data_IF_878783777157
#
_entry.id   IF_878783777157
#
_cell.length_a   1.000
_cell.length_b   1.000
_cell.length_c   1.000
_cell.angle_alpha   90.00
_cell.angle_beta   90.00
_cell.angle_gamma   90.00
#
_symmetry.space_group_name_H-M   'P 1'
#
loop_
_entity.id
_entity.type
_entity.pdbx_description
1 polymer ?
#
# COMPACT_ATOMS: atom_id res chain seq x y z
N UNK A 1 16.07 7.89 15.49
CA UNK A 1 15.07 7.34 15.39
C UNK A 1 15.06 6.14 14.28
N UNK A 2 15.12 5.19 14.80
CA UNK A 2 15.18 4.13 13.65
C UNK A 2 14.09 3.91 12.70
N UNK A 3 14.40 4.08 11.53
CA UNK A 3 13.21 3.97 10.43
C UNK A 3 12.22 2.37 10.71
N UNK A 4 11.32 2.60 10.23
CA UNK A 4 10.34 1.00 10.33
C UNK A 4 10.93 0.23 9.25
N UNK A 5 11.26 -0.85 9.11
CA UNK A 5 11.68 -1.96 8.23
C UNK A 5 10.03 -2.32 7.65
N UNK A 6 9.24 -2.33 8.56
CA UNK A 6 8.03 -3.08 8.05
C UNK A 6 7.46 -2.35 7.39
N UNK A 7 7.40 -0.76 7.20
CA UNK A 7 7.32 -0.07 6.46
C UNK A 7 7.92 -0.20 5.36
N UNK A 8 9.01 -0.47 4.62
CA UNK A 8 9.89 -0.29 3.76
C UNK A 8 9.66 -1.87 3.04
N UNK A 9 9.62 -2.35 3.61
CA UNK A 9 9.18 -4.36 2.63
C UNK A 9 7.34 -3.70 2.68
N UNK A 10 6.61 -3.78 3.01
CA UNK A 10 5.76 -3.72 2.73
C UNK A 10 5.79 -2.23 1.67
N UNK A 11 6.34 -1.04 1.60
CA UNK A 11 6.25 -0.55 0.40
C UNK A 11 6.63 -1.09 -0.53
N UNK A 12 7.90 -2.04 -0.95
CA UNK A 12 8.52 -2.48 -1.73
C UNK A 12 7.80 -3.48 -2.31
N UNK A 13 6.76 -4.41 -1.18
CA UNK A 13 5.68 -5.02 -1.77
C UNK A 13 4.27 -4.74 -2.82
N UNK A 14 4.44 -3.29 -2.40
CA UNK A 14 3.06 -2.56 -3.09
C UNK A 14 3.70 -2.56 -4.58
N UNK A 15 4.91 -1.72 -4.48
CA UNK A 15 5.84 -1.62 -5.79
C UNK A 15 5.96 -2.92 -6.66
N UNK A 16 6.38 -3.66 -5.75
CA UNK A 16 6.16 -5.38 -7.09
C UNK A 16 5.04 -6.00 -7.26
N UNK A 17 4.61 -5.72 -6.25
CA UNK A 17 2.19 -5.63 -6.90
C UNK A 17 2.00 -5.04 -7.82
N UNK A 18 2.58 -3.58 -8.06
CA UNK A 18 2.28 -2.64 -9.31
C UNK A 18 2.88 -2.94 -9.91
N UNK A 19 4.33 -3.16 -10.35
CA UNK A 19 5.01 -3.78 -11.35
C UNK A 19 4.16 -5.03 -12.05
N UNK A 20 3.69 -6.46 -11.36
CA UNK A 20 3.35 -7.29 -11.41
C UNK A 20 2.00 -7.53 -12.27
N UNK A 21 1.18 -6.29 -11.64
CA UNK A 21 -0.13 -5.70 -12.15
C UNK A 21 0.01 -4.71 -13.58
N UNK A 22 1.37 -4.51 -14.07
CA UNK A 22 1.51 -3.77 -15.48
C UNK A 22 1.96 -5.02 -16.53
N UNK A 23 2.47 -5.94 -15.84
CA UNK A 23 2.84 -6.79 -16.68
C UNK A 23 1.77 -8.03 -16.84
N UNK A 24 0.63 -8.09 -16.38
CA UNK A 24 -0.09 -8.42 -15.95
C UNK A 24 -1.15 -8.16 -17.35
N UNK A 25 -1.73 -9.02 -18.50
CA UNK A 25 -2.14 -8.79 -19.98
C UNK A 25 -3.57 -8.25 -19.73
N UNK A 26 -4.54 -8.84 -18.61
CA UNK A 26 -5.39 -8.81 -18.33
C UNK A 26 -6.01 -7.15 -17.42
N UNK A 27 -4.90 -6.64 -17.10
CA UNK A 27 -5.67 -5.86 -15.93
C UNK A 27 -4.33 -4.34 -15.43
N UNK A 28 -3.91 -3.99 -17.02
CA UNK A 28 -2.92 -3.25 -16.51
C UNK A 28 -3.20 -1.80 -15.67
N UNK A 29 -4.33 -1.63 -15.97
CA UNK A 29 -5.22 -0.27 -15.24
C UNK A 29 -5.17 -0.19 -13.87
N UNK A 30 -4.72 -1.90 -12.84
CA UNK A 30 -5.04 -2.31 -11.59
C UNK A 30 -3.66 -1.84 -11.07
N UNK A 31 -3.02 -1.70 -11.94
CA UNK A 31 -1.42 -1.06 -12.01
C UNK A 31 -1.08 0.37 -10.96
N UNK A 32 -2.03 0.90 -11.54
CA UNK A 32 -2.58 2.49 -11.01
C UNK A 32 -2.89 2.64 -9.73
N UNK A 33 -4.07 1.55 -9.06
CA UNK A 33 -4.68 1.54 -7.70
C UNK A 33 -3.36 1.41 -7.40
N UNK A 34 -2.73 0.65 -7.26
CA UNK A 34 -1.41 -0.60 -6.63
C UNK A 34 -0.29 0.91 -6.64
N UNK A 35 0.11 1.97 -7.09
CA UNK A 35 0.57 3.21 -7.58
C UNK A 35 0.43 4.17 -6.72
N UNK A 36 -0.62 4.52 -6.75
CA UNK A 36 -1.69 5.49 -5.98
C UNK A 36 -0.99 4.70 -4.34
N UNK A 37 -1.82 3.92 -4.02
CA UNK A 37 -1.14 3.47 -2.68
C UNK A 37 0.00 3.19 -2.12
N UNK A 38 1.26 3.33 -2.84
CA UNK A 38 2.22 3.30 -2.57
C UNK A 38 3.15 4.63 -2.61
N UNK A 39 2.24 5.43 -3.52
CA UNK A 39 2.70 7.35 -2.83
C UNK A 39 1.85 7.60 -1.74
N UNK A 40 0.58 7.36 -1.58
CA UNK A 40 -0.18 7.94 -0.26
C UNK A 40 0.41 7.54 0.96
N UNK A 41 0.43 5.45 1.02
CA UNK A 41 1.31 5.55 2.07
C UNK A 41 2.94 6.23 1.96
N UNK A 42 3.74 6.02 1.34
CA UNK A 42 4.92 6.96 1.43
C UNK A 42 4.82 8.25 1.97
N UNK A 43 3.81 8.83 1.08
CA UNK A 43 3.46 10.72 2.03
C UNK A 43 3.02 10.92 3.24
N UNK A 44 2.14 9.43 3.27
CA UNK A 44 2.15 9.66 4.93
C UNK A 44 2.84 9.24 5.69
N UNK A 45 3.60 8.44 5.38
CA UNK A 45 4.53 7.57 6.50
C UNK A 45 6.23 8.62 6.49
N UNK A 46 6.06 9.59 5.56
CA UNK A 46 7.24 10.71 5.74
C UNK A 46 6.70 11.94 6.57
N UNK A 47 5.08 12.27 6.30
CA UNK A 47 4.72 12.96 7.26
C UNK A 47 4.31 12.72 8.53
N UNK A 48 4.30 11.52 9.22
CA UNK A 48 4.42 10.81 10.18
C UNK A 48 5.83 10.88 11.03
N UNK A 49 6.52 10.67 10.22
CA UNK A 49 8.40 11.02 10.82
C UNK A 49 8.31 11.91 10.53
N UNK A 50 8.45 12.85 10.26
CA UNK A 50 8.63 14.48 10.11
C UNK A 50 7.91 15.05 11.50
N UNK A 51 6.22 14.62 11.63
CA UNK A 51 5.93 14.92 13.01
C UNK A 51 6.64 14.25 14.29
N UNK A 52 7.08 13.42 14.17
CA UNK A 52 7.69 12.79 15.16
C UNK A 52 8.98 13.25 15.53
N UNK A 53 9.71 13.56 14.46
CA UNK A 53 10.93 14.48 14.62
C UNK A 53 10.75 15.59 15.44
N UNK A 54 9.73 16.23 14.68
CA UNK A 54 9.34 18.05 15.49
C UNK A 54 8.77 17.64 16.87
N UNK A 55 8.70 16.51 17.26
CA UNK A 55 7.85 16.59 18.49
C UNK A 55 9.09 16.19 19.53
N UNK A 56 10.33 15.53 19.17
CA UNK A 56 11.39 15.50 19.72
C UNK A 56 12.24 16.95 19.84
N UNK A 57 11.54 17.52 18.81
CA UNK A 57 12.49 19.30 18.92
C UNK A 57 12.01 20.26 19.62
N UNK A 58 10.27 19.85 20.28
CA UNK A 58 9.53 20.75 20.75
C UNK A 58 9.02 20.40 22.16
N UNK A 59 10.25 19.88 22.46
CA UNK A 59 10.66 19.97 24.15
C UNK A 59 10.39 21.06 25.37
N UNK A 60 10.36 22.22 24.61
CA UNK A 60 10.49 23.31 25.58
C UNK A 60 9.18 24.20 24.60
N UNK A 61 8.46 23.30 23.85
CA UNK A 61 6.73 24.63 23.65
C UNK A 61 5.79 23.76 24.61
N UNK A 62 4.74 24.61 24.07
CA UNK A 62 3.36 24.31 24.94
C UNK A 62 3.04 22.92 25.01
N UNK A 63 2.50 22.52 26.04
CA UNK A 63 2.16 21.16 25.91
C UNK A 63 0.79 20.55 25.18
N UNK A 64 -0.15 22.25 24.81
CA UNK A 64 -1.19 21.83 23.66
C UNK A 64 -0.32 21.23 22.09
N UNK A 65 0.74 22.07 22.09
CA UNK A 65 1.07 21.61 20.35
C UNK A 65 1.28 20.45 20.04
N UNK A 66 2.26 19.92 21.40
CA UNK A 66 2.43 18.14 21.76
C UNK A 66 1.14 17.47 21.36
N UNK A 67 0.31 17.61 22.45
CA UNK A 67 -0.63 17.20 22.35
C UNK A 67 -1.37 16.44 20.89
N UNK A 68 -1.80 17.71 20.21
CA UNK A 68 -2.35 17.91 18.84
C UNK A 68 -1.44 17.17 17.68
N UNK A 69 -0.21 17.03 17.65
CA UNK A 69 0.96 16.81 16.70
C UNK A 69 0.64 14.94 17.08
N UNK A 70 0.59 14.79 18.46
CA UNK A 70 0.38 13.16 18.62
C UNK A 70 -1.02 12.60 18.03
N UNK A 71 -1.82 13.01 18.96
CA UNK A 71 -3.36 12.99 18.30
C UNK A 71 -3.37 12.70 17.02
N UNK A 72 -2.89 13.52 15.60
CA UNK A 72 -2.84 13.36 14.68
C UNK A 72 -1.90 12.90 14.21
N UNK A 73 -0.96 12.41 14.72
CA UNK A 73 -0.37 11.19 13.99
C UNK A 73 -0.71 9.67 14.50
N UNK A 74 -1.18 9.57 15.29
CA UNK A 74 -1.94 8.53 15.70
C UNK A 74 -2.80 8.18 14.86
N UNK A 75 -3.65 9.03 15.19
CA UNK A 75 -5.07 9.22 13.84
C UNK A 75 -4.51 8.64 12.52
N UNK A 76 -3.48 9.73 11.94
CA UNK A 76 -3.20 9.10 10.57
C UNK A 76 -2.06 7.35 10.80
N UNK A 77 -1.75 7.66 11.81
CA UNK A 77 -0.93 6.31 11.39
C UNK A 77 -2.39 4.86 11.50
N UNK A 78 -3.16 4.85 12.10
CA UNK A 78 -4.44 3.67 12.05
C UNK A 78 -5.15 4.11 11.06
N UNK A 79 -5.71 5.22 10.74
CA UNK A 79 -6.52 5.56 9.64
C UNK A 79 -6.26 5.16 8.31
N UNK A 80 -4.61 5.85 7.91
CA UNK A 80 -4.43 5.88 6.71
C UNK A 80 -3.82 4.19 6.71
N UNK A 81 -2.86 4.29 7.20
CA UNK A 81 -2.52 2.69 6.52
C UNK A 81 -3.66 1.43 6.91
N UNK A 82 -4.74 1.96 7.70
CA UNK A 82 -5.78 1.04 7.61
C UNK A 82 -6.34 1.04 6.44
N UNK A 83 -7.01 2.34 6.10
CA UNK A 83 -7.44 2.52 4.52
C UNK A 83 -6.74 2.01 3.67
N UNK A 84 -5.20 1.90 3.58
CA UNK A 84 -4.34 1.51 2.52
C UNK A 84 -5.04 -0.17 2.27
N UNK A 85 -4.41 -0.71 3.79
CA UNK A 85 -4.68 -2.38 3.75
C UNK A 85 -5.68 -2.68 3.58
N UNK A 86 -6.84 -1.84 3.46
CA UNK A 86 -8.29 -2.75 3.42
C UNK A 86 -8.17 -2.21 1.87
N UNK A 87 -8.28 -1.21 1.03
CA UNK A 87 -8.13 -0.61 0.04
C UNK A 87 -7.15 -1.91 -1.18
N UNK A 88 -5.56 -1.92 -0.49
CA UNK A 88 -5.24 -3.00 -1.07
C UNK A 88 -6.35 -4.51 -1.61
N UNK A 89 -6.57 -5.02 -0.62
CA UNK A 89 -7.05 -6.04 -0.48
C UNK A 89 -8.45 -6.15 -1.60
N UNK A 90 -9.26 -5.02 -1.42
CA UNK A 90 -10.43 -4.40 -2.70
C UNK A 90 -9.47 -4.90 -4.32
N UNK A 91 -8.56 -4.09 -4.25
CA UNK A 91 -7.95 -3.87 -5.77
C UNK A 91 -7.74 -5.11 -6.04
N UNK A 92 -6.92 -6.03 -4.84
CA UNK A 92 -6.46 -7.45 -4.94
C UNK A 92 -7.68 -8.64 -5.49
N UNK A 93 -9.03 -8.17 -5.05
CA UNK A 93 -10.50 -8.73 -5.27
C UNK A 93 -10.66 -8.75 -6.78
N UNK A 94 -10.84 -7.17 -7.03
CA UNK A 94 -11.43 -7.05 -7.91
C UNK A 94 -10.68 -7.09 -9.10
N UNK A 95 -9.41 -7.24 -8.75
CA UNK A 95 -8.31 -7.57 -10.14
C UNK A 95 -8.42 -9.43 -10.16
N UNK A 96 -9.14 -9.72 -9.78
CA UNK A 96 -8.86 -11.60 -9.65
C UNK A 96 -10.06 -11.88 -10.33
N UNK A 97 -11.49 -11.07 -10.24
CA UNK A 97 -12.87 -10.82 -10.82
C UNK A 97 -12.31 -10.64 -12.15
N UNK A 98 -11.87 -9.77 -12.93
CA UNK A 98 -10.99 -9.17 -13.63
C UNK A 98 -10.68 -10.21 -14.85
N UNK A 99 -9.56 -10.53 -14.11
CA UNK A 99 -8.64 -11.43 -14.66
C UNK A 99 -9.75 -12.85 -14.88
N UNK A 100 -10.53 -13.46 -13.99
CA UNK A 100 -11.39 -14.39 -14.80
C UNK A 100 -12.11 -14.44 -15.63
N UNK A 101 -12.79 -12.79 -15.42
CA UNK A 101 -13.77 -12.42 -17.12
C UNK A 101 -12.85 -12.23 -18.33
N UNK A 102 -11.85 -12.17 -17.93
CA UNK A 102 -11.40 -11.50 -18.93
C UNK A 102 -10.42 -12.76 -19.44
N UNK A 103 -10.51 -14.51 -19.03
CA UNK A 103 -10.34 -15.48 -19.00
C UNK A 103 -10.98 -16.21 -19.83
N UNK A 104 -12.20 -15.83 -19.54
CA UNK A 104 -13.52 -16.23 -20.52
C UNK A 104 -13.30 -16.89 -21.40
N UNK A 105 -13.94 -18.13 -22.04
CA UNK A 105 -14.02 -18.06 -23.35
C UNK A 105 -14.97 -18.51 -24.13
N UNK A 106 -16.55 -17.84 -23.26
CA UNK A 106 -17.79 -17.53 -23.87
C UNK A 106 -17.59 -16.13 -24.06
N UNK A 107 -16.93 -15.20 -23.40
CA UNK A 107 -17.30 -14.06 -23.61
C UNK A 107 -16.08 -13.31 -24.22
N UNK A 108 -15.00 -14.20 -24.77
CA UNK A 108 -14.04 -13.19 -25.45
C UNK A 108 -12.64 -13.58 -24.74
N UNK A 109 -11.94 -14.39 -25.49
CA UNK A 109 -10.56 -14.15 -24.75
C UNK A 109 -9.91 -13.12 -25.67
N UNK A 110 -10.68 -11.85 -26.02
CA UNK A 110 -10.37 -10.58 -27.06
C UNK A 110 -9.49 -9.88 -25.65
N UNK A 111 -8.20 -9.59 -25.89
CA UNK A 111 -7.13 -8.69 -25.06
C UNK A 111 -7.97 -7.50 -24.85
N UNK A 112 -7.87 -7.44 -23.57
CA UNK A 112 -8.63 -6.41 -22.94
C UNK A 112 -7.45 -4.66 -23.04
N UNK A 113 -6.58 -4.96 -23.41
CA UNK A 113 -5.78 -4.16 -23.24
C UNK A 113 -5.08 -3.89 -24.94
N UNK A 114 -4.00 -2.37 -25.00
CA UNK A 114 -3.39 -2.97 -26.66
C UNK A 114 -2.14 -3.46 -26.48
N UNK A 115 -1.62 -3.85 -24.69
CA UNK A 115 0.03 -3.95 -25.04
C UNK A 115 -0.29 -5.20 -24.27
N UNK A 116 0.18 -6.31 -24.62
CA UNK A 116 0.71 -7.99 -24.54
C UNK A 116 2.05 -7.78 -23.59
N UNK A 117 1.80 -7.43 -22.19
CA UNK A 117 3.75 -8.05 -21.94
C UNK A 117 3.79 -9.27 -21.58
N UNK A 118 2.79 -9.87 -21.37
CA UNK A 118 2.99 -11.48 -20.94
C UNK A 118 1.91 -12.37 -21.48
N UNK A 119 2.41 -13.34 -21.57
CA UNK A 119 1.55 -15.19 -22.18
C UNK A 119 0.34 -14.91 -21.13
N UNK A 120 -0.93 -14.93 -21.67
CA UNK A 120 -2.04 -15.26 -21.02
C UNK A 120 -2.47 -16.43 -20.01
N UNK A 121 -1.73 -17.15 -20.56
CA UNK A 121 -1.14 -18.46 -19.13
C UNK A 121 -0.60 -18.17 -18.28
N UNK A 122 0.14 -17.22 -17.95
CA UNK A 122 0.67 -16.80 -17.13
C UNK A 122 -0.32 -15.91 -16.19
N UNK A 123 -1.24 -14.89 -16.65
CA UNK A 123 -2.15 -14.35 -16.49
C UNK A 123 -3.16 -14.53 -14.76
N UNK A 124 -2.81 -16.14 -14.89
CA UNK A 124 -3.82 -16.28 -13.08
C UNK A 124 -2.31 -16.49 -11.89
N UNK A 125 -1.23 -16.56 -12.79
CA UNK A 125 -0.26 -16.95 -11.82
C UNK A 125 0.64 -15.17 -11.02
N UNK A 126 0.50 -14.37 -12.60
CA UNK A 126 0.84 -13.12 -11.89
C UNK A 126 -0.23 -12.12 -11.06
N UNK A 127 -1.14 -12.68 -11.22
CA UNK A 127 -2.52 -12.01 -10.02
C UNK A 127 -2.16 -12.63 -8.82
N UNK A 128 -2.27 -14.03 -8.66
CA UNK A 128 -1.60 -14.45 -7.45
C UNK A 128 -0.69 -14.23 -6.88
N UNK A 129 0.71 -14.13 -7.68
CA UNK A 129 1.62 -13.14 -6.99
C UNK A 129 1.30 -11.57 -6.61
N UNK A 130 0.99 -11.02 -7.70
CA UNK A 130 0.30 -9.39 -6.89
C UNK A 130 -0.59 -9.45 -6.16
N UNK A 131 -1.76 -10.51 -5.61
CA UNK A 131 -2.37 -10.63 -4.52
C UNK A 131 -1.47 -10.80 -3.27
N UNK A 132 -0.94 -11.86 -3.39
CA UNK A 132 0.00 -12.32 -2.04
C UNK A 132 0.80 -10.97 -1.63
N UNK A 133 1.33 -10.23 -3.09
CA UNK A 133 2.37 -9.44 -2.31
C UNK A 133 1.98 -7.99 -1.74
N UNK A 134 0.41 -7.82 -2.56
CA UNK A 134 -0.45 -6.71 -1.92
C UNK A 134 -1.13 -7.17 -0.63
N UNK A 135 -0.93 -8.24 -0.24
CA UNK A 135 -1.90 -8.43 0.71
C UNK A 135 -1.02 -8.68 2.11
N UNK A 136 0.08 -9.32 1.65
CA UNK A 136 1.37 -9.13 2.45
C UNK A 136 2.01 -7.59 2.88
N UNK A 137 1.69 -7.14 2.01
CA UNK A 137 2.06 -5.38 2.28
C UNK A 137 1.17 -4.70 2.94
N UNK A 138 -0.16 -4.76 2.61
CA UNK A 138 -0.79 -4.74 3.61
C UNK A 138 -0.78 -4.53 5.50
N UNK A 139 -0.69 -5.85 5.51
CA UNK A 139 -0.21 -6.07 7.01
C UNK A 139 0.97 -5.67 7.57
N UNK A 140 1.98 -5.38 7.05
CA UNK A 140 3.27 -4.47 7.15
C UNK A 140 2.88 -3.48 7.38
N UNK A 141 2.15 -2.57 6.61
CA UNK A 141 1.60 -1.34 6.64
C UNK A 141 0.65 -1.09 8.19
N UNK A 142 -0.45 -2.16 8.10
CA UNK A 142 -0.96 -2.00 9.43
C UNK A 142 0.49 -2.14 10.85
N UNK A 143 1.36 -3.02 10.69
CA UNK A 143 2.80 -3.11 11.55
C UNK A 143 3.15 -1.83 11.41
N UNK A 144 3.52 -0.99 10.34
CA UNK A 144 4.32 -0.06 10.35
C UNK A 144 3.62 0.96 11.42
N UNK A 145 2.48 1.20 11.42
CA UNK A 145 1.84 2.30 11.91
C UNK A 145 1.66 1.72 13.60
N UNK A 146 2.27 0.57 13.59
CA UNK A 146 2.88 0.69 15.32
C UNK A 146 4.14 0.73 15.69
N UNK A 147 4.58 0.81 14.76
CA UNK A 147 5.78 1.58 15.06
C UNK A 147 6.30 3.09 15.40
N UNK A 148 5.13 3.66 14.49
CA UNK A 148 4.66 5.28 14.33
C UNK A 148 4.45 5.47 15.76
N UNK A 149 3.52 4.49 16.22
CA UNK A 149 2.70 4.62 17.60
C UNK A 149 4.08 4.74 19.17
N UNK A 150 4.77 3.93 18.67
CA UNK A 150 6.02 3.69 19.81
C UNK A 150 6.89 4.81 19.37
N UNK A 151 6.92 5.34 17.98
CA UNK A 151 7.98 6.75 17.90
C UNK A 151 7.42 8.00 18.57
N UNK A 152 6.43 8.16 18.59
CA UNK A 152 5.54 9.14 19.43
C UNK A 152 4.94 8.95 20.54
N UNK A 153 4.73 7.54 21.57
CA UNK A 153 4.83 7.26 22.85
C UNK A 153 5.79 7.46 23.81
N UNK A 154 7.10 7.25 22.76
CA UNK A 154 8.49 7.29 24.01
C UNK A 154 8.83 8.85 23.44
N UNK A 155 8.49 9.96 23.50
CA UNK A 155 8.55 11.04 23.44
C UNK A 155 7.96 12.00 24.38
#
# INVERSE_FOLDING_TARGET
>A
MKQSRAFWIGFGLLCCSCLLGVVNPCIGIFALFHLVLAFVSLTGYLVMRRRALNLRGLAHRSDEAREASRTSALFMSRILFGMVAVISVFVAVATLVLTMIGLDPEVGGRVMFPVQLAPFDAAFDLWALAAVTSVAAAFLLVTAGADVNRWVGNV
#
